data_IF_959723962908
#
_entry.id   IF_959723962908
#
_cell.length_a   1.000
_cell.length_b   1.000
_cell.length_c   1.000
_cell.angle_alpha   90.00
_cell.angle_beta   90.00
_cell.angle_gamma   90.00
#
_symmetry.space_group_name_H-M   'P 1'
#
loop_
_entity.id
_entity.type
_entity.pdbx_description
1 polymer ?
#
# COMPACT_ATOMS: atom_id res chain seq x y z
N UNK A 1 17.32 29.53 13.27
CA UNK A 1 18.22 28.28 13.34
C UNK A 1 17.12 26.93 13.73
N UNK A 2 17.78 26.04 12.86
CA UNK A 2 16.61 24.46 12.53
C UNK A 2 16.79 23.83 13.79
N UNK A 3 15.94 23.29 14.23
CA UNK A 3 16.48 22.38 15.48
C UNK A 3 17.07 20.53 14.94
N UNK A 4 18.07 20.78 15.96
CA UNK A 4 19.24 19.64 15.69
C UNK A 4 18.23 17.91 15.46
N UNK A 5 17.42 18.23 16.43
CA UNK A 5 16.65 16.78 16.38
C UNK A 5 15.18 16.94 15.19
N UNK A 6 15.16 17.98 14.98
CA UNK A 6 14.07 18.07 13.87
C UNK A 6 15.03 17.98 12.39
N UNK A 7 16.20 18.20 12.28
CA UNK A 7 17.12 17.79 10.79
C UNK A 7 17.21 16.45 11.47
N UNK A 8 17.72 15.50 12.34
CA UNK A 8 18.01 14.33 12.45
C UNK A 8 16.45 13.02 12.26
N UNK A 9 15.32 13.66 12.60
CA UNK A 9 14.11 12.99 11.77
C UNK A 9 14.04 13.08 10.81
N UNK A 10 14.18 14.56 10.11
CA UNK A 10 13.70 14.67 8.48
C UNK A 10 14.92 13.78 7.73
N UNK A 11 16.15 13.72 7.87
CA UNK A 11 16.65 13.04 6.88
C UNK A 11 16.91 11.43 7.11
N UNK A 12 16.46 10.90 8.75
CA UNK A 12 15.94 9.69 8.54
C UNK A 12 14.58 9.11 8.32
N UNK A 13 13.90 10.25 8.06
CA UNK A 13 12.43 10.35 6.93
C UNK A 13 12.34 10.03 5.38
N UNK A 14 13.64 10.93 5.03
CA UNK A 14 13.79 10.88 3.50
C UNK A 14 14.33 9.47 3.45
N UNK A 15 14.96 8.69 4.34
CA UNK A 15 15.91 7.40 3.73
C UNK A 15 15.02 6.39 3.97
N UNK A 16 14.18 6.80 4.79
CA UNK A 16 12.90 5.75 4.98
C UNK A 16 12.04 5.27 3.65
N UNK A 17 11.41 6.73 3.21
CA UNK A 17 10.94 6.60 1.92
C UNK A 17 11.71 6.33 0.48
N UNK A 18 12.83 6.72 0.52
CA UNK A 18 13.86 6.30 -0.75
C UNK A 18 14.12 5.46 -0.19
N UNK A 19 14.24 4.21 0.52
CA UNK A 19 15.13 2.69 1.31
C UNK A 19 14.56 1.77 -0.12
N UNK A 20 14.96 0.89 0.09
CA UNK A 20 15.18 -0.37 -0.97
C UNK A 20 13.70 -1.35 -0.05
N UNK A 21 13.33 -1.50 -0.64
CA UNK A 21 12.58 -3.02 -0.32
C UNK A 21 13.06 -4.10 -0.20
N UNK A 22 13.82 -4.40 0.97
CA UNK A 22 14.58 -5.67 1.31
C UNK A 22 13.64 -7.43 0.45
N UNK A 23 12.65 -7.48 0.34
CA UNK A 23 11.74 -8.51 -0.32
C UNK A 23 12.17 -8.89 -1.97
N UNK A 24 12.93 -9.96 -1.60
CA UNK A 24 13.47 -10.69 -2.61
C UNK A 24 12.76 -11.98 -2.91
N UNK A 25 11.93 -12.29 -3.00
CA UNK A 25 11.08 -13.19 -3.04
C UNK A 25 10.45 -13.63 -4.89
N UNK A 26 10.80 -14.71 -5.03
CA UNK A 26 9.59 -14.86 -6.82
C UNK A 26 8.06 -14.78 -6.90
N UNK A 27 7.57 -13.74 -7.37
CA UNK A 27 6.27 -12.58 -7.08
C UNK A 27 5.95 -13.66 -7.65
N UNK A 28 4.46 -13.33 -7.44
CA UNK A 28 3.78 -14.23 -8.39
C UNK A 28 3.12 -12.80 -9.72
N UNK A 29 3.40 -13.27 -10.75
CA UNK A 29 2.75 -12.34 -11.36
C UNK A 29 1.46 -12.03 -10.95
N UNK A 30 0.93 -11.11 -11.86
CA UNK A 30 -0.52 -10.10 -11.21
C UNK A 30 -0.30 -9.34 -9.49
N UNK A 31 0.33 -10.21 -8.75
CA UNK A 31 0.50 -9.97 -6.99
C UNK A 31 1.54 -8.96 -6.98
N UNK A 32 0.70 -7.40 -6.67
CA UNK A 32 2.12 -6.39 -6.48
C UNK A 32 2.63 -6.69 -5.09
N UNK A 33 1.27 -6.55 -4.07
CA UNK A 33 1.68 -6.40 -2.81
C UNK A 33 0.33 -7.25 -1.96
N UNK A 34 0.44 -7.56 -0.38
CA UNK A 34 0.19 -7.72 0.39
C UNK A 34 -0.21 -7.07 1.78
N UNK A 35 -0.92 -7.42 2.16
CA UNK A 35 -1.50 -6.36 3.68
C UNK A 35 -1.96 -7.19 4.30
N UNK A 36 -2.34 -7.35 5.65
CA UNK A 36 -2.92 -7.34 7.29
C UNK A 36 -2.69 -5.98 7.53
N UNK A 37 -3.96 -5.78 8.54
CA UNK A 37 -4.14 -4.72 9.29
C UNK A 37 -4.86 -5.28 10.20
N UNK A 38 -4.33 -4.51 11.75
CA UNK A 38 -5.81 -4.76 12.64
C UNK A 38 -6.09 -3.54 13.42
N UNK A 39 -7.20 -3.51 14.23
CA UNK A 39 -7.74 -2.63 14.80
C UNK A 39 -7.84 -2.71 16.61
N UNK A 40 -7.16 -1.99 17.08
CA UNK A 40 -7.49 -2.10 18.11
C UNK A 40 -7.84 -1.01 18.80
N UNK A 41 -8.14 -0.83 20.20
CA UNK A 41 -8.72 0.31 21.18
C UNK A 41 -8.22 0.05 22.02
N UNK A 42 -7.93 0.75 23.25
CA UNK A 42 -7.35 0.55 24.37
C UNK A 42 -8.97 0.88 25.57
N UNK A 43 -9.18 -0.08 26.33
CA UNK A 43 -10.71 0.02 27.39
C UNK A 43 -10.65 1.03 28.31
N UNK A 44 -11.23 1.95 28.86
CA UNK A 44 -11.41 3.30 29.80
C UNK A 44 -11.18 4.53 28.76
N UNK A 45 -11.04 4.49 27.36
CA UNK A 45 -11.10 5.36 26.63
C UNK A 45 -12.12 5.88 25.56
N UNK A 46 -12.48 6.47 25.05
CA UNK A 46 -13.79 6.85 24.31
C UNK A 46 -13.12 6.76 22.74
N UNK A 47 -13.71 6.26 21.80
CA UNK A 47 -13.08 5.97 20.48
C UNK A 47 -12.56 7.07 20.00
N UNK A 48 -11.83 7.57 19.04
CA UNK A 48 -11.22 8.55 18.20
C UNK A 48 -11.71 9.96 18.32
N UNK A 49 -13.10 9.52 17.37
CA UNK A 49 -14.20 10.57 17.36
C UNK A 49 -14.69 11.38 17.94
N UNK A 50 -14.78 10.81 19.11
CA UNK A 50 -15.23 11.06 20.38
C UNK A 50 -14.66 11.60 21.87
N UNK A 51 -13.35 11.14 21.70
CA UNK A 51 -12.50 11.25 22.72
C UNK A 51 -11.87 12.89 22.83
N UNK A 52 -11.83 13.13 24.00
CA UNK A 52 -10.96 14.75 24.08
C UNK A 52 -9.40 14.57 23.68
N UNK A 53 -8.44 15.97 23.39
CA UNK A 53 -7.50 15.96 23.19
C UNK A 53 -6.32 15.22 24.09
N UNK A 54 -6.69 15.79 25.73
CA UNK A 54 -5.90 14.95 26.24
C UNK A 54 -6.10 13.50 26.56
N UNK A 55 -7.62 13.22 26.34
CA UNK A 55 -7.54 11.37 26.10
C UNK A 55 -6.48 10.87 25.31
N UNK A 56 -6.53 11.32 24.23
CA UNK A 56 -6.08 10.95 22.45
C UNK A 56 -4.13 10.98 22.97
N UNK A 57 -3.97 11.94 23.84
CA UNK A 57 -2.41 12.21 23.92
C UNK A 57 -1.85 11.09 25.50
N UNK A 58 -2.99 11.19 25.91
CA UNK A 58 -2.61 9.54 27.37
C UNK A 58 -2.55 8.51 26.30
N UNK A 59 -3.59 8.06 25.27
CA UNK A 59 -3.57 6.97 24.49
C UNK A 59 -2.16 6.60 23.95
N UNK A 60 -2.31 7.70 22.89
CA UNK A 60 -0.77 7.50 22.21
C UNK A 60 0.78 7.51 22.51
N UNK A 61 0.45 8.36 24.32
CA UNK A 61 1.91 7.90 25.35
C UNK A 61 1.93 6.89 25.47
N UNK A 62 0.47 6.47 26.10
CA UNK A 62 1.05 4.77 26.39
C UNK A 62 1.01 3.57 25.39
N UNK A 63 0.52 4.05 24.19
CA UNK A 63 1.24 3.31 23.46
C UNK A 63 2.78 3.15 22.59
N UNK A 64 3.06 4.39 22.45
CA UNK A 64 4.21 4.71 22.15
C UNK A 64 5.09 4.30 23.42
N UNK A 65 5.23 4.93 24.56
CA UNK A 65 5.76 3.85 25.46
C UNK A 65 5.98 2.39 25.58
N UNK A 66 4.91 1.68 25.24
CA UNK A 66 4.79 0.34 25.04
C UNK A 66 5.52 -0.58 24.15
N UNK A 67 5.49 0.21 22.70
CA UNK A 67 6.35 0.03 21.33
C UNK A 67 7.47 0.36 21.47
N UNK A 68 7.98 1.19 21.99
CA UNK A 68 9.52 1.17 22.25
C UNK A 68 10.08 0.36 22.85
N UNK A 69 9.80 -0.66 24.07
CA UNK A 69 10.22 -1.72 24.46
C UNK A 69 10.26 -2.87 23.57
N UNK A 70 9.07 -2.66 22.83
CA UNK A 70 9.25 -4.09 21.42
C UNK A 70 10.45 -4.02 20.48
N UNK A 71 11.36 -5.21 20.06
CA UNK A 71 12.63 -5.38 19.57
C UNK A 71 12.55 -4.58 18.08
N UNK A 72 11.25 -4.74 17.66
CA UNK A 72 10.87 -4.03 15.98
C UNK A 72 11.00 -2.25 16.21
N UNK A 73 10.77 -2.07 17.01
CA UNK A 73 10.14 -0.54 17.56
C UNK A 73 11.66 0.05 18.25
N UNK A 74 12.08 -0.74 18.79
CA UNK A 74 13.29 -0.09 20.07
C UNK A 74 14.49 0.94 19.46
N UNK A 75 14.71 2.01 20.56
CA UNK A 75 15.08 2.77 19.79
C UNK A 75 14.38 3.53 18.75
N UNK A 76 13.46 3.54 18.22
CA UNK A 76 12.62 4.49 17.37
C UNK A 76 11.43 4.88 17.96
N UNK A 77 11.74 6.59 17.40
CA UNK A 77 10.69 7.30 18.23
C UNK A 77 9.51 7.50 17.26
N UNK A 78 8.19 7.54 18.07
CA UNK A 78 7.05 8.25 16.72
C UNK A 78 6.72 9.29 16.35
N UNK A 79 6.51 9.24 15.00
CA UNK A 79 6.74 10.74 14.43
C UNK A 79 5.14 11.06 14.42
N UNK A 80 5.02 12.40 14.94
CA UNK A 80 3.68 13.40 15.11
C UNK A 80 3.75 13.33 13.92
N UNK A 81 2.60 13.45 13.01
CA UNK A 81 1.88 13.73 12.13
C UNK A 81 2.15 15.29 11.77
N UNK A 82 1.77 15.65 13.14
CA UNK A 82 1.67 17.59 12.58
C UNK A 82 2.94 18.00 12.79
N UNK A 83 4.01 17.28 12.53
CA UNK A 83 5.09 17.76 12.07
C UNK A 83 6.11 17.55 11.13
N UNK A 84 4.85 16.94 10.61
CA UNK A 84 5.38 16.64 9.05
C UNK A 84 5.09 17.69 7.74
N UNK A 85 5.69 18.01 6.75
CA UNK A 85 5.51 19.24 5.88
C UNK A 85 4.17 18.12 4.79
N UNK A 86 3.74 18.76 4.35
CA UNK A 86 2.37 18.78 3.63
C UNK A 86 2.92 17.26 2.73
N UNK A 87 3.72 17.54 1.99
CA UNK A 87 3.96 16.56 0.58
C UNK A 87 4.38 15.52 1.66
N UNK A 88 5.38 15.57 3.37
CA UNK A 88 5.87 14.36 3.72
C UNK A 88 4.76 13.55 4.30
N UNK A 89 3.52 14.23 4.69
CA UNK A 89 2.39 13.47 4.80
C UNK A 89 1.92 12.95 3.49
N UNK A 90 1.80 13.70 1.99
CA UNK A 90 1.27 12.73 1.09
C UNK A 90 1.82 11.67 0.98
N UNK A 91 3.17 11.68 0.60
CA UNK A 91 4.12 10.62 0.09
C UNK A 91 4.19 9.34 1.56
N UNK A 92 4.13 9.77 2.74
CA UNK A 92 3.45 8.47 3.49
C UNK A 92 1.77 7.53 2.83
N UNK A 93 1.16 8.63 2.47
CA UNK A 93 0.12 7.63 1.86
C UNK A 93 0.11 7.04 0.37
N UNK A 94 0.89 8.01 -0.30
CA UNK A 94 1.53 7.13 -1.44
C UNK A 94 2.13 5.66 -1.78
N UNK A 95 2.92 6.21 0.21
CA UNK A 95 3.96 4.75 0.14
C UNK A 95 2.94 3.83 0.80
N UNK A 96 1.84 3.72 0.96
CA UNK A 96 0.46 3.32 1.95
C UNK A 96 1.15 2.94 3.49
N UNK A 97 1.76 3.59 3.76
CA UNK A 97 2.28 3.80 4.98
C UNK A 97 1.56 4.27 6.22
N UNK A 98 0.60 5.41 6.42
CA UNK A 98 -0.70 5.42 6.41
C UNK A 98 -1.37 6.25 5.56
N UNK A 99 -2.93 6.22 6.33
CA UNK A 99 -3.81 6.23 5.45
C UNK A 99 -4.16 7.52 5.12
N UNK A 100 -5.14 8.17 4.83
CA UNK A 100 -5.86 9.93 4.20
C UNK A 100 -6.19 10.53 5.42
N UNK A 101 -7.17 9.38 6.06
CA UNK A 101 -7.58 9.94 7.26
C UNK A 101 -6.51 10.41 8.81
N UNK A 102 -5.31 9.73 8.93
CA UNK A 102 -4.27 9.55 9.80
C UNK A 102 -3.90 11.57 9.51
N UNK A 103 -3.48 11.33 7.80
CA UNK A 103 -3.06 13.02 7.36
C UNK A 103 -3.86 13.77 7.39
N UNK A 104 -5.29 13.86 8.03
CA UNK A 104 -6.33 14.71 7.72
C UNK A 104 -6.49 15.50 8.90
N UNK A 105 -7.18 14.39 10.01
CA UNK A 105 -7.39 14.74 11.76
C UNK A 105 -6.30 14.47 12.54
N UNK A 106 -4.87 15.07 12.58
CA UNK A 106 -3.53 14.75 13.06
C UNK A 106 -3.84 15.48 14.10
N UNK A 107 -4.79 15.45 14.94
CA UNK A 107 -4.79 16.02 16.96
C UNK A 107 -3.97 14.69 17.03
N UNK A 108 -2.83 14.80 17.91
CA UNK A 108 -2.44 13.80 18.90
C UNK A 108 -1.96 12.58 17.86
N UNK A 109 -2.01 12.12 16.58
CA UNK A 109 -2.18 11.52 15.80
C UNK A 109 -0.24 11.30 15.21
N UNK A 110 0.13 10.13 15.74
CA UNK A 110 1.52 9.47 15.60
C UNK A 110 1.67 7.83 14.36
N UNK A 111 2.90 7.90 14.47
CA UNK A 111 2.90 6.89 13.14
C UNK A 111 4.45 6.61 13.90
N UNK A 112 4.98 5.19 13.75
CA UNK A 112 5.73 4.37 14.00
C UNK A 112 6.09 3.27 12.95
N UNK A 113 7.46 3.73 12.81
CA UNK A 113 7.40 2.37 11.35
C UNK A 113 8.33 1.58 11.81
N UNK A 114 8.74 0.40 11.68
CA UNK A 114 9.66 -0.68 12.02
C UNK A 114 11.21 -0.26 10.67
N UNK A 115 12.32 -0.82 10.64
CA UNK A 115 13.29 -0.22 10.42
C UNK A 115 13.27 -0.87 8.85
N UNK A 116 12.74 -1.79 8.22
CA UNK A 116 12.37 -2.23 6.68
C UNK A 116 11.29 -1.95 6.41
N UNK A 117 10.58 -0.97 6.84
CA UNK A 117 9.20 -0.04 6.17
C UNK A 117 7.67 -1.26 6.08
N UNK A 118 8.40 -2.79 6.70
CA UNK A 118 7.14 -3.76 6.59
C UNK A 118 6.28 -3.88 7.43
N UNK A 119 6.70 -3.04 8.45
CA UNK A 119 5.46 -3.23 9.74
C UNK A 119 5.39 -1.11 9.78
N UNK A 120 3.82 -1.34 10.38
CA UNK A 120 3.75 0.20 10.87
C UNK A 120 2.13 0.18 11.56
N UNK A 121 2.85 1.50 13.11
CA UNK A 121 1.45 1.23 13.48
C UNK A 121 0.56 3.08 12.98
N UNK A 122 -0.29 3.07 12.96
CA UNK A 122 -0.67 4.45 13.29
C UNK A 122 -1.85 4.64 14.41
N UNK A 123 -1.33 5.79 15.32
CA UNK A 123 -2.13 5.58 16.49
C UNK A 123 -3.06 6.77 16.74
N UNK A 124 -4.37 6.79 16.63
CA UNK A 124 -5.13 7.78 16.95
C UNK A 124 -5.85 8.03 15.17
N UNK A 125 -5.90 7.25 14.37
CA UNK A 125 -6.74 7.22 13.50
C UNK A 125 -8.38 7.11 13.28
N UNK A 126 -8.85 6.19 12.91
CA UNK A 126 -10.27 5.93 13.25
C UNK A 126 -10.40 5.13 14.53
N UNK A 127 -9.14 3.96 14.76
CA UNK A 127 -8.93 3.62 16.50
C UNK A 127 -8.29 4.10 16.50
N UNK A 128 -7.82 3.74 18.24
CA UNK A 128 -6.28 4.26 18.92
C UNK A 128 -5.16 3.38 18.25
N UNK A 129 -5.23 2.30 17.94
CA UNK A 129 -4.19 1.83 16.70
C UNK A 129 -4.51 0.78 15.93
N UNK A 130 -3.90 1.38 14.83
CA UNK A 130 -3.98 0.62 13.75
C UNK A 130 -2.72 0.27 13.46
N UNK A 131 -2.99 -1.21 13.35
CA UNK A 131 -0.74 -2.30 12.92
C UNK A 131 -1.64 -2.67 12.21
N UNK A 132 -0.22 -2.41 10.73
CA UNK A 132 -0.35 -3.44 9.48
C UNK A 132 1.12 -3.61 9.16
N UNK A 133 1.22 -4.73 8.37
CA UNK A 133 2.09 -5.20 8.18
C UNK A 133 2.03 -5.57 6.31
N UNK A 134 2.84 -5.50 5.79
CA UNK A 134 3.00 -5.82 4.23
C UNK A 134 3.98 -6.30 3.48
N UNK A 135 3.48 -7.50 2.77
CA UNK A 135 4.10 -8.27 2.37
C UNK A 135 4.49 -8.01 0.54
N UNK A 136 5.18 -8.77 0.04
CA UNK A 136 5.92 -8.56 -1.60
C UNK A 136 4.72 -9.77 -2.68
N UNK A 137 4.04 -10.98 -2.01
CA UNK A 137 3.43 -11.99 -2.39
C UNK A 137 2.40 -12.03 -2.12
N UNK A 138 1.77 -13.80 -1.92
CA UNK A 138 1.04 -14.32 -0.81
C UNK A 138 1.65 -14.93 0.33
N UNK A 139 2.58 -14.60 0.67
CA UNK A 139 2.68 -15.27 1.93
C UNK A 139 2.20 -14.39 3.12
N UNK A 140 1.05 -15.22 3.49
CA UNK A 140 -0.08 -14.12 4.23
C UNK A 140 0.27 -14.85 5.72
N UNK A 141 0.90 -16.22 5.73
CA UNK A 141 1.36 -17.05 6.92
C UNK A 141 2.39 -16.43 7.74
N UNK A 142 3.26 -16.05 7.02
CA UNK A 142 4.60 -15.16 7.40
C UNK A 142 4.22 -13.52 8.25
N UNK A 143 3.51 -13.14 7.20
CA UNK A 143 2.83 -11.86 8.01
C UNK A 143 1.55 -12.34 8.93
N UNK A 144 1.04 -12.83 8.73
CA UNK A 144 0.15 -13.33 10.12
C UNK A 144 1.08 -13.68 11.20
N UNK A 145 1.86 -14.65 11.30
CA UNK A 145 2.66 -15.33 12.23
C UNK A 145 3.29 -13.85 13.05
N UNK A 146 4.44 -12.78 11.85
CA UNK A 146 4.60 -12.00 12.86
C UNK A 146 3.62 -10.60 13.14
N UNK A 147 2.38 -10.20 12.67
CA UNK A 147 1.08 -9.03 13.12
C UNK A 147 0.97 -9.78 14.50
N UNK A 148 0.82 -11.12 14.64
CA UNK A 148 0.19 -11.63 15.78
C UNK A 148 0.86 -12.19 16.92
N UNK A 149 2.23 -12.01 17.00
CA UNK A 149 3.38 -11.84 17.82
C UNK A 149 3.03 -10.15 18.36
N UNK A 150 3.24 -9.37 17.72
CA UNK A 150 2.97 -8.22 17.88
C UNK A 150 1.34 -7.52 18.55
N UNK A 151 0.44 -8.20 17.91
CA UNK A 151 -0.69 -8.13 18.94
C UNK A 151 -0.96 -8.68 20.09
N UNK A 152 -0.05 -9.94 20.48
CA UNK A 152 0.08 -10.43 21.51
C UNK A 152 0.57 -9.88 22.35
N UNK A 153 1.84 -9.17 21.99
CA UNK A 153 2.73 -8.30 22.83
C UNK A 153 1.68 -6.74 23.54
N UNK A 154 1.38 -6.79 23.08
CA UNK A 154 0.36 -5.08 22.52
C UNK A 154 -0.79 -5.72 23.83
N UNK A 155 -1.51 -7.19 23.71
CA UNK A 155 -2.71 -7.32 24.69
C UNK A 155 -1.98 -7.73 25.76
N UNK A 156 -0.74 -8.08 25.81
CA UNK A 156 -0.44 -8.47 27.17
C UNK A 156 0.34 -7.20 28.07
N UNK A 157 0.11 -5.74 27.06
CA UNK A 157 0.93 -4.42 28.41
C UNK A 157 0.42 -3.61 27.92
N UNK A 158 -1.18 -3.69 26.98
CA UNK A 158 -2.03 -2.69 27.16
C UNK A 158 -3.42 -3.52 27.42
N UNK A 159 -4.30 -2.59 27.97
CA UNK A 159 -5.76 -3.16 27.99
C UNK A 159 -6.25 -2.87 27.39
N UNK A 160 -6.64 -3.73 25.92
CA UNK A 160 -7.32 -3.76 24.66
C UNK A 160 -8.68 -3.88 24.68
N UNK A 161 -9.40 -3.21 24.42
CA UNK A 161 -11.41 -3.21 24.10
C UNK A 161 -11.36 -4.53 23.49
N UNK A 162 -12.22 -5.59 24.55
CA UNK A 162 -12.16 -7.13 23.80
C UNK A 162 -13.67 -7.32 24.67
N UNK A 163 -14.90 -7.82 23.90
CA UNK A 163 -15.76 -8.47 24.72
C UNK A 163 -15.86 -9.64 23.90
N UNK A 164 -16.14 -11.03 24.94
CA UNK A 164 -16.40 -12.35 24.48
C UNK A 164 -17.30 -12.52 23.74
N UNK A 165 -18.20 -12.18 23.64
CA UNK A 165 -19.13 -12.11 22.17
C UNK A 165 -18.95 -11.68 20.84
N UNK A 166 -18.39 -10.56 21.38
CA UNK A 166 -18.08 -9.89 19.86
C UNK A 166 -16.61 -9.51 19.44
N UNK A 167 -15.60 -10.12 20.12
CA UNK A 167 -14.05 -9.88 19.88
C UNK A 167 -13.72 -8.58 20.31
N UNK A 168 -12.96 -8.11 19.32
CA UNK A 168 -12.03 -7.01 19.06
C UNK A 168 -13.34 -5.62 19.25
N UNK A 169 -13.40 -4.71 19.55
CA UNK A 169 -14.61 -3.78 19.98
C UNK A 169 -13.49 -2.29 18.73
N UNK A 170 -14.49 -1.83 18.02
CA UNK A 170 -13.53 -1.25 17.10
C UNK A 170 -14.53 0.34 16.89
N UNK A 171 -14.59 1.14 16.59
CA UNK A 171 -15.02 2.56 15.99
C UNK A 171 -15.81 2.05 14.85
N UNK A 172 -15.61 1.24 13.90
CA UNK A 172 -15.85 0.81 12.43
C UNK A 172 -16.49 -0.06 12.79
N UNK A 173 -18.03 -0.45 12.92
CA UNK A 173 -18.99 -1.72 13.39
C UNK A 173 -18.43 -2.58 12.16
N UNK A 174 -17.86 -2.65 11.30
CA UNK A 174 -17.41 -3.37 9.94
C UNK A 174 -16.16 -4.11 10.72
N UNK A 175 -15.82 -3.62 11.66
CA UNK A 175 -14.06 -3.98 11.58
C UNK A 175 -14.48 -5.21 13.04
N UNK A 176 -15.59 -4.94 13.52
CA UNK A 176 -15.68 -5.53 14.99
C UNK A 176 -15.59 -6.76 14.76
N UNK A 177 -14.79 -7.73 15.92
CA UNK A 177 -14.70 -9.33 15.72
C UNK A 177 -13.29 -9.44 15.75
N UNK A 178 -12.59 -10.20 14.69
CA UNK A 178 -11.26 -10.01 14.57
C UNK A 178 -10.06 -8.67 14.69
N UNK A 179 -10.82 -7.51 14.23
CA UNK A 179 -10.61 -6.42 13.64
C UNK A 179 -9.47 -6.33 12.75
N UNK A 180 -9.79 -7.32 11.99
CA UNK A 180 -8.44 -7.68 10.72
C UNK A 180 -9.21 -7.50 9.33
N UNK A 181 -8.78 -6.79 8.23
CA UNK A 181 -8.36 -6.60 7.26
C UNK A 181 -7.17 -7.23 6.69
N UNK A 182 -7.65 -8.29 5.77
CA UNK A 182 -6.54 -8.94 4.49
C UNK A 182 -6.66 -8.31 3.08
N UNK A 183 -5.73 -7.69 2.76
CA UNK A 183 -5.85 -7.16 0.79
C UNK A 183 -4.79 -7.44 0.51
N UNK A 184 -4.78 -7.80 -1.12
CA UNK A 184 -4.15 -7.93 -1.64
C UNK A 184 -4.19 -7.08 -2.75
N UNK A 185 -2.65 -6.64 -3.68
CA UNK A 185 -3.23 -5.33 -4.81
C UNK A 185 -2.66 -6.29 -5.99
N UNK A 186 -3.48 -6.48 -6.62
CA UNK A 186 -3.44 -7.11 -8.19
C UNK A 186 -3.13 -6.17 -9.30
N UNK A 187 -2.63 -6.20 -10.41
CA UNK A 187 -2.72 -5.94 -11.40
C UNK A 187 -3.40 -6.69 -12.81
N UNK A 188 -4.23 -5.76 -13.42
CA UNK A 188 -5.59 -6.73 -13.85
C UNK A 188 -5.18 -6.38 -15.73
N UNK A 189 -4.42 -5.84 -16.23
CA UNK A 189 -5.13 -5.04 -17.44
C UNK A 189 -5.16 -6.11 -18.52
N UNK A 190 -5.41 -7.14 -18.37
CA UNK A 190 -5.92 -7.92 -19.52
C UNK A 190 -7.28 -8.30 -19.07
N UNK A 191 -8.03 -8.38 -18.21
CA UNK A 191 -9.36 -8.36 -18.00
C UNK A 191 -9.68 -7.30 -18.08
N UNK A 192 -9.26 -6.12 -17.77
CA UNK A 192 -9.63 -4.51 -18.38
C UNK A 192 -10.01 -4.49 -19.37
N UNK A 193 -8.62 -4.82 -20.49
CA UNK A 193 -8.29 -4.56 -22.06
C UNK A 193 -9.82 -5.71 -23.04
N UNK A 194 -10.09 -6.48 -21.85
CA UNK A 194 -10.90 -7.62 -22.43
C UNK A 194 -12.41 -7.30 -22.23
N UNK A 195 -12.79 -6.39 -21.37
CA UNK A 195 -13.89 -5.90 -20.85
C UNK A 195 -14.61 -7.14 -19.88
N UNK A 196 -13.75 -7.66 -19.23
CA UNK A 196 -14.14 -8.77 -18.23
C UNK A 196 -13.88 -8.50 -16.91
N UNK A 197 -13.37 -7.40 -16.38
CA UNK A 197 -13.32 -7.16 -14.95
C UNK A 197 -14.07 -6.67 -14.12
N UNK A 198 -15.32 -6.29 -14.94
CA UNK A 198 -16.95 -5.94 -13.97
C UNK A 198 -17.52 -7.32 -13.91
N UNK A 199 -17.21 -8.53 -14.55
CA UNK A 199 -18.06 -9.71 -14.23
C UNK A 199 -17.15 -10.46 -13.15
N UNK A 200 -15.67 -9.85 -13.16
CA UNK A 200 -14.79 -10.41 -11.79
C UNK A 200 -15.21 -10.19 -10.70
N UNK A 201 -15.58 -8.67 -10.96
CA UNK A 201 -15.34 -7.68 -9.64
C UNK A 201 -16.79 -8.26 -8.81
N UNK A 202 -17.94 -8.41 -9.84
CA UNK A 202 -19.37 -9.12 -9.51
C UNK A 202 -19.25 -10.18 -8.87
N UNK A 203 -17.79 -11.32 -9.25
CA UNK A 203 -18.15 -12.33 -8.71
C UNK A 203 -17.44 -12.18 -7.38
N UNK A 204 -16.34 -11.37 -6.99
CA UNK A 204 -15.42 -11.50 -5.76
C UNK A 204 -16.59 -10.81 -4.81
N UNK A 205 -17.20 -9.91 -5.17
CA UNK A 205 -18.04 -9.54 -4.23
C UNK A 205 -19.27 -10.06 -3.59
N UNK A 206 -19.95 -11.46 -4.54
CA UNK A 206 -20.76 -11.98 -4.16
C UNK A 206 -20.06 -13.16 -3.22
N UNK A 207 -18.70 -12.98 -3.51
CA UNK A 207 -17.92 -14.01 -2.36
C UNK A 207 -17.85 -13.37 -0.84
N UNK A 208 -18.26 -12.06 -0.67
CA UNK A 208 -18.23 -11.20 0.70
C UNK A 208 -16.52 -10.76 0.45
N UNK A 209 -16.39 -10.13 -0.51
CA UNK A 209 -14.81 -9.67 -0.88
C UNK A 209 -15.27 -8.12 -1.39
N UNK A 210 -14.51 -6.94 -1.09
CA UNK A 210 -14.62 -6.11 -1.72
C UNK A 210 -13.65 -5.91 -2.66
N UNK A 211 -13.81 -5.36 -3.82
CA UNK A 211 -12.72 -4.54 -4.64
C UNK A 211 -12.58 -3.34 -4.64
N UNK A 212 -11.80 -2.59 -4.93
CA UNK A 212 -11.40 -1.12 -4.74
C UNK A 212 -9.97 -1.08 -5.98
N UNK A 213 -10.35 0.31 -6.74
CA UNK A 213 -9.40 0.86 -7.17
C UNK A 213 -8.22 1.51 -6.63
N UNK A 214 -6.89 1.80 -6.69
CA UNK A 214 -5.94 1.99 -6.24
C UNK A 214 -5.91 3.22 -5.00
N UNK A 215 -6.69 4.47 -5.25
CA UNK A 215 -6.88 5.37 -4.47
C UNK A 215 -7.96 5.04 -3.14
N UNK A 216 -9.26 4.30 -3.51
CA UNK A 216 -10.09 4.02 -2.41
C UNK A 216 -11.23 3.50 -2.88
N UNK A 217 -12.48 3.53 -2.64
CA UNK A 217 -13.71 3.95 -2.66
C UNK A 217 -14.24 4.88 -3.49
N UNK A 218 -14.97 4.11 -4.56
CA UNK A 218 -14.97 5.08 -6.28
C UNK A 218 -14.15 5.90 -6.99
N UNK A 219 -12.73 5.43 -7.34
CA UNK A 219 -12.13 5.83 -7.74
C UNK A 219 -11.86 4.80 -8.88
N UNK A 220 -11.75 5.78 -10.14
CA UNK A 220 -11.07 4.76 -11.28
C UNK A 220 -9.70 3.97 -11.15
N UNK A 221 -9.58 2.59 -11.33
CA UNK A 221 -8.36 1.75 -11.02
C UNK A 221 -7.37 2.44 -12.32
N UNK A 222 -6.83 3.35 -12.15
CA UNK A 222 -5.24 3.90 -12.72
C UNK A 222 -4.22 2.65 -12.86
N UNK A 223 -3.78 2.57 -14.02
CA UNK A 223 -3.28 1.72 -14.22
C UNK A 223 -3.55 0.65 -13.95
N UNK A 224 -4.87 -0.35 -14.07
CA UNK A 224 -4.93 -1.21 -13.89
C UNK A 224 -4.86 -2.26 -12.77
N UNK A 225 -4.67 -1.57 -11.74
CA UNK A 225 -4.66 -1.87 -10.35
C UNK A 225 -5.44 -2.06 -9.53
N UNK A 226 -5.73 -3.07 -8.81
CA UNK A 226 -7.07 -3.41 -8.02
C UNK A 226 -6.71 -3.99 -6.25
N UNK A 227 -6.64 -3.56 -5.37
CA UNK A 227 -7.13 -4.04 -4.43
C UNK A 227 -8.50 -5.35 -4.08
N UNK A 228 -8.23 -5.94 -3.63
CA UNK A 228 -8.95 -7.13 -3.05
C UNK A 228 -8.97 -7.32 -1.46
N UNK A 229 -10.34 -7.18 -1.23
CA UNK A 229 -10.11 -7.16 0.86
C UNK A 229 -11.13 -7.87 1.33
N UNK A 230 -11.06 -8.33 2.34
CA UNK A 230 -12.42 -9.20 3.04
C UNK A 230 -13.15 -8.14 3.48
N UNK A 231 -14.48 -8.34 3.37
CA UNK A 231 -15.58 -7.12 4.14
C UNK A 231 -15.82 -7.42 5.86
N UNK A 232 -15.92 -9.16 5.76
CA UNK A 232 -16.79 -9.71 6.72
C UNK A 232 -15.26 -9.59 8.32
N UNK A 233 -15.45 -9.56 9.15
CA UNK A 233 -14.52 -9.56 10.62
C UNK A 233 -15.19 -10.18 11.67
N UNK A 234 -16.77 -10.12 12.09
CA UNK A 234 -17.09 -11.03 12.54
C UNK A 234 -17.68 -12.60 12.26
N UNK A 235 -17.32 -13.65 12.91
CA UNK A 235 -17.80 -14.82 12.75
C UNK A 235 -17.09 -15.78 12.31
N UNK A 236 -16.30 -15.01 11.36
CA UNK A 236 -14.84 -15.63 10.69
C UNK A 236 -13.33 -15.95 11.75
N UNK A 237 -12.96 -16.85 11.84
CA UNK A 237 -11.60 -16.97 11.98
C UNK A 237 -10.52 -15.66 11.34
N UNK A 238 -9.47 -15.56 11.80
CA UNK A 238 -8.08 -14.89 11.10
C UNK A 238 -8.33 -15.65 9.98
N UNK A 239 -7.76 -17.14 10.24
CA UNK A 239 -7.02 -18.05 9.63
C UNK A 239 -8.31 -18.41 8.25
N UNK A 240 -9.11 -18.08 8.66
CA UNK A 240 -10.58 -18.74 7.33
C UNK A 240 -10.71 -17.41 6.37
N UNK A 241 -10.40 -16.11 7.06
CA UNK A 241 -10.45 -14.95 6.06
C UNK A 241 -9.53 -14.69 5.26
N UNK A 242 -7.88 -15.14 6.07
CA UNK A 242 -6.95 -15.37 5.26
C UNK A 242 -6.90 -16.36 3.86
N UNK A 243 -7.24 -17.50 4.54
CA UNK A 243 -7.24 -18.68 3.45
C UNK A 243 -8.57 -18.61 2.33
N UNK A 244 -9.32 -17.90 2.71
CA UNK A 244 -10.66 -17.52 1.32
C UNK A 244 -9.91 -16.44 0.26
N UNK A 245 -9.42 -15.59 0.87
CA UNK A 245 -8.41 -14.41 0.12
C UNK A 245 -7.52 -15.21 -0.55
N UNK A 246 -6.79 -15.84 0.01
CA UNK A 246 -5.49 -16.51 -1.02
C UNK A 246 -6.83 -17.30 -2.13
N UNK A 247 -7.19 -18.28 -1.93
CA UNK A 247 -8.19 -19.22 -2.85
C UNK A 247 -8.88 -17.86 -4.03
N UNK A 248 -10.00 -17.00 -3.34
CA UNK A 248 -10.21 -15.57 -4.68
C UNK A 248 -8.97 -14.82 -5.48
N UNK A 249 -7.75 -14.65 -4.83
CA UNK A 249 -6.64 -14.14 -5.76
C UNK A 249 -5.86 -15.16 -6.25
N UNK A 250 -5.85 -16.50 -5.90
CA UNK A 250 -5.32 -17.66 -7.08
C UNK A 250 -6.38 -17.76 -8.31
N UNK A 251 -8.02 -18.07 -7.86
CA UNK A 251 -8.48 -17.69 -9.43
C UNK A 251 -8.28 -16.44 -10.40
N UNK A 252 -8.53 -14.81 -9.48
CA UNK A 252 -8.21 -14.12 -10.39
C UNK A 252 -6.73 -13.90 -11.25
N UNK A 253 -5.92 -14.13 -10.40
CA UNK A 253 -4.54 -14.49 -11.16
C UNK A 253 -4.65 -15.59 -12.42
N UNK A 254 -5.67 -16.64 -12.04
CA UNK A 254 -5.51 -17.40 -13.63
C UNK A 254 -6.90 -16.57 -14.39
N UNK A 255 -7.57 -15.71 -14.29
CA UNK A 255 -8.72 -15.12 -15.17
C UNK A 255 -7.51 -14.28 -16.21
N UNK A 256 -6.49 -13.56 -14.82
CA UNK A 256 -5.89 -12.65 -15.78
C UNK A 256 -4.94 -12.86 -16.59
N UNK A 257 -4.19 -14.54 -16.13
CA UNK A 257 -3.77 -14.91 -17.14
C UNK A 257 -4.03 -15.89 -18.43
N UNK A 258 -5.21 -16.29 -18.23
CA UNK A 258 -5.70 -16.85 -19.47
C UNK A 258 -6.30 -15.46 -21.02
N UNK A 259 -6.64 -13.90 -19.65
CA UNK A 259 -7.15 -13.25 -20.57
C UNK A 259 -5.78 -12.31 -21.16
N UNK A 260 -4.61 -12.63 -20.62
CA UNK A 260 -3.21 -12.23 -21.26
C UNK A 260 -3.09 -13.37 -22.54
N UNK A 261 -3.07 -14.29 -22.31
CA UNK A 261 -3.18 -15.15 -23.66
C UNK A 261 -4.24 -14.92 -24.62
N UNK A 262 -5.31 -14.72 -24.51
CA UNK A 262 -6.44 -14.27 -25.37
C UNK A 262 -5.89 -12.92 -26.59
N UNK A 263 -5.79 -12.41 -25.90
CA UNK A 263 -5.02 -10.88 -25.99
C UNK A 263 -3.80 -10.90 -27.09
N UNK A 264 -2.83 -12.06 -26.62
CA UNK A 264 -1.77 -12.55 -27.56
C UNK A 264 -2.21 -13.08 -28.73
N UNK A 265 -3.13 -13.53 -28.61
CA UNK A 265 -3.62 -15.38 -29.58
C UNK A 265 -4.52 -13.80 -31.12
N UNK A 266 -5.56 -13.15 -30.18
CA UNK A 266 -6.41 -12.55 -31.12
C UNK A 266 -6.24 -10.71 -31.44
N UNK A 267 -5.27 -10.26 -30.96
CA UNK A 267 -4.65 -8.98 -30.38
C UNK A 267 -3.65 -8.20 -30.54
N UNK A 268 -2.81 -9.31 -31.21
CA UNK A 268 -0.92 -9.64 -30.51
C UNK A 268 -0.93 -7.71 -31.24
N UNK A 269 -1.03 -7.29 -32.55
CA UNK A 269 -0.74 -6.07 -33.31
C UNK A 269 -0.87 -5.04 -32.24
N UNK A 270 -2.36 -4.74 -31.91
CA UNK A 270 -2.76 -3.98 -30.91
C UNK A 270 -1.75 -4.21 -29.81
N UNK A 271 -1.30 -5.14 -29.50
CA UNK A 271 -0.97 -5.24 -27.77
C UNK A 271 0.65 -4.92 -28.17
N UNK A 272 1.36 -5.09 -28.92
CA UNK A 272 2.46 -4.83 -29.43
C UNK A 272 2.44 -3.41 -29.30
N UNK A 273 1.89 -2.70 -30.49
CA UNK A 273 1.71 -1.21 -30.96
C UNK A 273 1.58 -0.33 -29.64
N UNK A 274 0.35 -0.62 -28.23
CA UNK A 274 0.20 -0.38 -27.02
C UNK A 274 1.12 -0.16 -26.43
N UNK A 275 2.43 -1.65 -26.18
CA UNK A 275 3.75 -1.63 -25.37
C UNK A 275 4.58 -0.27 -25.85
N UNK A 276 5.04 -0.90 -27.40
CA UNK A 276 6.20 -0.14 -27.56
C UNK A 276 5.22 1.75 -27.73
N UNK A 277 4.22 1.91 -27.92
CA UNK A 277 3.76 3.73 -27.60
C UNK A 277 4.29 3.64 -26.27
N UNK A 278 3.84 2.81 -25.07
CA UNK A 278 3.89 3.57 -23.64
C UNK A 278 5.54 3.47 -23.66
N UNK A 279 6.67 2.72 -23.79
CA UNK A 279 7.85 2.80 -23.71
C UNK A 279 8.55 3.79 -24.35
N UNK A 280 7.90 4.43 -25.69
CA UNK A 280 8.06 5.44 -26.23
C UNK A 280 8.20 6.51 -25.90
N UNK A 281 6.51 6.72 -25.29
CA UNK A 281 6.46 8.30 -24.20
C UNK A 281 7.52 8.13 -23.24
N UNK A 282 7.66 6.77 -22.34
CA UNK A 282 8.32 6.44 -21.35
C UNK A 282 9.80 7.35 -21.54
N UNK A 283 10.58 7.22 -23.01
CA UNK A 283 11.61 7.46 -23.35
C UNK A 283 11.74 8.71 -23.81
N UNK A 284 10.44 9.38 -23.97
CA UNK A 284 10.70 10.70 -25.03
C UNK A 284 10.06 11.87 -24.53
N UNK A 285 8.85 11.74 -23.39
CA UNK A 285 8.17 13.24 -23.30
C UNK A 285 9.04 13.90 -22.20
N UNK A 286 8.98 15.33 -22.52
CA UNK A 286 9.43 16.67 -21.48
C UNK A 286 8.20 16.83 -20.03
N UNK A 287 7.27 16.22 -20.10
CA UNK A 287 6.23 16.74 -19.03
C UNK A 287 5.65 15.00 -19.10
N UNK A 288 5.09 14.62 -18.13
CA UNK A 288 3.97 13.75 -18.07
C UNK A 288 3.01 13.80 -16.91
N UNK A 289 2.00 13.82 -17.06
CA UNK A 289 0.84 13.49 -15.76
C UNK A 289 0.58 12.29 -14.58
N UNK A 290 0.33 12.13 -13.52
CA UNK A 290 0.97 11.37 -12.94
C UNK A 290 -0.33 10.28 -13.80
N UNK A 291 -1.37 9.74 -14.13
CA UNK A 291 -2.07 9.29 -14.92
C UNK A 291 -1.39 8.36 -15.69
N UNK A 292 -0.73 9.07 -16.79
CA UNK A 292 0.00 9.29 -17.66
C UNK A 292 0.81 7.95 -17.56
N UNK A 293 1.96 8.39 -16.60
CA UNK A 293 2.84 7.60 -15.94
C UNK A 293 2.72 6.28 -15.53
N UNK A 294 1.88 6.24 -14.74
CA UNK A 294 1.10 4.65 -14.36
C UNK A 294 0.53 3.93 -15.19
N UNK A 295 -0.19 4.32 -16.24
CA UNK A 295 -0.84 3.96 -17.18
C UNK A 295 0.30 3.12 -18.12
N UNK A 296 1.18 4.25 -18.35
CA UNK A 296 2.24 3.60 -19.44
C UNK A 296 2.96 2.97 -18.41
N UNK A 297 3.88 3.00 -17.45
CA UNK A 297 4.21 1.95 -16.38
C UNK A 297 3.57 0.30 -15.98
N UNK A 298 2.28 0.75 -15.85
CA UNK A 298 0.93 -0.96 -15.97
C UNK A 298 0.98 -1.52 -17.48
N UNK A 299 1.75 -1.12 -18.40
CA UNK A 299 2.06 -1.67 -19.59
C UNK A 299 3.10 -2.18 -19.69
N UNK A 300 4.19 -1.89 -19.04
CA UNK A 300 5.52 -1.97 -19.17
C UNK A 300 5.69 -3.24 -17.60
N UNK A 301 5.15 -3.54 -16.76
CA UNK A 301 4.59 -4.32 -15.90
C UNK A 301 4.21 -5.44 -16.67
N UNK A 302 3.10 -5.80 -17.54
CA UNK A 302 2.43 -6.36 -17.93
C UNK A 302 3.63 -6.98 -19.13
N UNK A 303 4.30 -6.25 -19.62
CA UNK A 303 5.04 -6.54 -21.01
C UNK A 303 6.33 -7.46 -20.18
N UNK A 304 6.75 -7.00 -18.83
CA UNK A 304 7.84 -7.99 -17.83
C UNK A 304 7.05 -9.04 -17.68
N UNK A 305 6.07 -9.45 -17.00
CA UNK A 305 5.21 -10.27 -16.68
C UNK A 305 4.92 -11.91 -17.80
N UNK A 306 4.61 -10.85 -19.36
CA UNK A 306 4.45 -11.61 -20.95
C UNK A 306 5.78 -11.84 -21.38
N UNK A 307 6.99 -11.99 -20.50
CA UNK A 307 8.32 -11.95 -21.11
C UNK A 307 8.49 -10.65 -22.32
N UNK A 308 8.36 -10.34 -22.40
CA UNK A 308 8.55 -9.14 -23.76
C UNK A 308 9.73 -8.07 -23.21
N UNK A 309 9.85 -8.01 -22.19
CA UNK A 309 11.20 -7.46 -21.53
C UNK A 309 11.61 -8.59 -20.43
N UNK A 310 12.84 -8.20 -19.81
CA UNK A 310 13.10 -9.22 -18.62
C UNK A 310 12.34 -9.01 -17.58
N UNK A 311 11.89 -10.21 -16.94
CA UNK A 311 11.38 -9.98 -15.59
C UNK A 311 11.86 -9.81 -14.71
N UNK A 312 13.50 -9.51 -14.71
CA UNK A 312 14.22 -9.18 -13.27
C UNK A 312 13.80 -7.74 -13.36
N UNK A 313 13.55 -6.73 -14.07
CA UNK A 313 13.02 -5.25 -13.97
C UNK A 313 11.56 -5.25 -13.49
N UNK A 314 10.82 -6.65 -12.94
CA UNK A 314 9.78 -6.33 -12.48
C UNK A 314 9.90 -5.48 -10.83
N UNK A 315 10.49 -6.31 -10.29
CA UNK A 315 10.75 -4.76 -9.09
C UNK A 315 11.40 -3.82 -9.13
N UNK A 316 12.07 -3.26 -10.32
CA UNK A 316 12.71 -1.68 -10.20
C UNK A 316 11.10 -1.10 -10.89
N UNK A 317 10.51 -1.70 -12.13
CA UNK A 317 8.82 -0.95 -12.60
C UNK A 317 7.94 -0.89 -11.55
N UNK A 318 7.52 -1.52 -9.97
CA UNK A 318 7.34 -1.62 -9.30
C UNK A 318 7.88 -0.14 -8.22
N UNK A 319 9.02 -0.07 -8.22
CA UNK A 319 10.15 0.85 -7.61
C UNK A 319 9.84 2.32 -7.96
N UNK A 320 9.93 2.37 -9.35
CA UNK A 320 10.09 3.75 -10.06
C UNK A 320 9.00 4.26 -10.21
N UNK A 321 7.36 3.52 -10.14
CA UNK A 321 6.30 3.79 -10.26
C UNK A 321 5.66 4.59 -8.66
N UNK A 322 6.47 4.09 -7.80
CA UNK A 322 6.32 4.69 -6.53
C UNK A 322 6.65 6.36 -6.44
N UNK A 323 8.67 6.04 -6.59
CA UNK A 323 9.28 7.19 -7.16
C UNK A 323 8.78 8.34 -7.87
N UNK A 324 8.03 8.22 -8.81
CA UNK A 324 7.14 9.12 -10.20
C UNK A 324 5.74 9.89 -9.64
N UNK A 325 5.72 9.08 -7.98
CA UNK A 325 4.44 9.54 -7.63
C UNK A 325 4.39 11.26 -7.09
N UNK A 326 3.72 12.31 -6.72
CA UNK A 326 3.92 13.55 -6.79
C UNK A 326 4.39 14.17 -5.65
N UNK A 327 4.20 13.61 -4.61
CA UNK A 327 4.53 13.43 -3.28
C UNK A 327 6.16 13.21 -3.03
N UNK A 328 6.34 11.82 -3.33
CA UNK A 328 7.77 11.07 -3.58
C UNK A 328 8.88 12.54 -4.24
N UNK A 329 8.05 13.17 -5.42
CA UNK A 329 9.19 13.50 -6.01
C UNK A 329 9.45 14.90 -5.44
N UNK A 330 8.38 15.36 -5.05
CA UNK A 330 8.76 16.60 -3.99
C UNK A 330 9.46 16.31 -2.53
N UNK A 331 9.38 15.04 -2.26
CA UNK A 331 10.29 14.15 -1.04
C UNK A 331 11.64 14.22 -1.90
N UNK A 332 12.01 13.72 -3.07
CA UNK A 332 13.55 13.70 -3.40
C UNK A 332 13.77 14.97 -3.43
N UNK A 333 13.50 15.77 -4.27
CA UNK A 333 13.65 17.48 -4.42
C UNK A 333 13.48 17.96 -3.10
N UNK A 334 13.54 17.85 -2.08
CA UNK A 334 13.44 18.35 -0.94
C UNK A 334 12.42 19.92 -0.35
N UNK A 335 11.88 20.00 -1.38
CA UNK A 335 11.03 21.16 -1.57
C UNK A 335 9.80 20.98 -1.99
N UNK A 336 8.75 21.80 -1.73
CA UNK A 336 7.38 22.02 -2.47
C UNK A 336 7.36 22.25 -3.67
N UNK A 337 6.88 21.51 -4.72
CA UNK A 337 6.86 22.01 -6.22
C UNK A 337 5.58 22.36 -6.75
N UNK A 338 5.28 22.86 -7.68
CA UNK A 338 4.00 23.71 -8.89
C UNK A 338 4.15 22.38 -9.40
N UNK A 339 2.72 21.95 -9.66
CA UNK A 339 2.40 20.71 -10.50
C UNK A 339 2.90 20.88 -11.91
N UNK A 340 3.02 21.80 -12.46
CA UNK A 340 4.35 21.84 -13.86
C UNK A 340 5.38 21.03 -13.31
N UNK A 341 6.25 21.69 -12.80
CA UNK A 341 6.91 21.27 -11.98
C UNK A 341 7.57 19.82 -11.33
N UNK A 342 6.40 19.29 -10.94
CA UNK A 342 6.17 18.00 -10.24
C UNK A 342 6.28 16.72 -11.86
N UNK A 343 5.53 17.44 -12.78
CA UNK A 343 5.14 16.69 -14.15
C UNK A 343 6.39 16.49 -15.26
N UNK A 344 7.17 17.90 -14.86
CA UNK A 344 8.93 17.82 -15.71
C UNK A 344 9.28 16.67 -15.41
N UNK A 345 9.86 16.94 -13.80
CA UNK A 345 10.57 15.95 -12.79
C UNK A 345 10.27 14.43 -13.07
N UNK A 346 8.96 14.38 -12.81
CA UNK A 346 8.22 13.01 -12.98
C UNK A 346 9.07 12.18 -14.83
N UNK A 347 8.77 13.44 -15.75
CA UNK A 347 9.45 12.95 -17.03
C UNK A 347 10.47 12.42 -16.99
N UNK A 348 11.76 13.46 -16.07
CA UNK A 348 13.12 13.20 -16.05
C UNK A 348 13.41 12.10 -15.25
N UNK A 349 13.16 11.99 -14.45
CA UNK A 349 12.95 10.31 -13.60
C UNK A 349 12.34 9.22 -14.39
N UNK A 350 11.52 9.38 -14.94
CA UNK A 350 11.30 7.96 -15.57
C UNK A 350 12.23 8.10 -17.28
N UNK A 351 12.48 9.04 -17.72
CA UNK A 351 13.57 8.97 -19.17
C UNK A 351 14.68 8.21 -18.32
N UNK A 352 15.25 8.83 -17.52
CA UNK A 352 16.91 8.32 -17.23
C UNK A 352 16.27 7.16 -16.47
N UNK A 353 15.23 6.36 -16.26
CA UNK A 353 14.87 5.02 -16.09
C UNK A 353 14.74 4.03 -17.10
N UNK A 354 13.90 4.49 -17.93
CA UNK A 354 14.07 4.02 -19.22
C UNK A 354 14.69 3.76 -20.22
N UNK A 355 15.62 4.58 -20.19
CA UNK A 355 16.90 4.59 -20.98
C UNK A 355 17.73 3.22 -20.94
N UNK A 356 17.70 2.73 -19.74
CA UNK A 356 18.59 1.59 -19.41
C UNK A 356 17.67 0.32 -19.51
N UNK A 357 16.31 0.59 -19.96
CA UNK A 357 15.62 -0.92 -19.77
C UNK A 357 15.66 -1.35 -21.27
N UNK A 358 15.54 -2.26 -21.87
CA UNK A 358 15.93 -3.11 -23.11
C UNK A 358 14.79 -2.30 -23.97
N UNK A 359 15.01 -2.87 -25.29
CA UNK A 359 13.83 -2.59 -26.24
C UNK A 359 12.79 -4.09 -26.12
N UNK A 360 11.58 -3.86 -26.11
CA UNK A 360 10.59 -4.94 -26.39
C UNK A 360 10.88 -5.72 -27.68
N UNK A 361 10.96 -7.01 -27.21
CA UNK A 361 11.44 -8.44 -27.79
C UNK A 361 9.87 -8.29 -28.55
N UNK A 362 8.99 -7.96 -30.17
CA UNK A 362 8.18 -8.60 -30.56
C UNK A 362 8.39 -9.68 -31.28
N UNK A 363 7.36 -10.76 -30.88
CA UNK A 363 7.75 -12.33 -31.18
C UNK A 363 6.80 -12.12 -32.68
#
# INVERSE_FOLDING_TARGET
MVNPQKVAIMDNFRDILLADDKAKHETIPVVISSRIRLARNLSGYRFVKYACRDDLRKVADKCEDTLKKYFLFKDKGAFSIKSLLDYEKCALVEHHLCSQELIQDFNESRLVLSGDNMTSIMMNEEDHLRIQVFGSDLDFKAMFDEINVLDDYLCENLDIAFDEKYGFLTACPTNVGTGMRASVMVHLPALVMTKQITNIIHAVQKLGFVVRGTFGEGSEPNGNFFQISNQQTLGLSEVDILSRLIQIIRSVVEYESNAREILKKERQVWLYDNMGRALGVLRGCYSMGSIDAINCISLMIMASDMKYIPQSIKYDLNKIMMKSQSAHIQVIEAKPLKQQEIEIKRAEILRKFFATVPDIKFE
#
